data_IF_939671139230
#
_entry.id   IF_939671139230
#
_cell.length_a   1.000
_cell.length_b   1.000
_cell.length_c   1.000
_cell.angle_alpha   90.00
_cell.angle_beta   90.00
_cell.angle_gamma   90.00
#
_symmetry.space_group_name_H-M   'P 1'
#
loop_
_entity.id
_entity.type
_entity.pdbx_description
1 polymer ?
#
# COMPACT_ATOMS: atom_id res chain seq x y z
N UNK A 1 33.34 5.13 27.50
CA UNK A 1 32.86 5.78 25.70
C UNK A 1 32.30 4.64 24.96
N UNK A 2 30.80 4.46 24.88
CA UNK A 2 30.74 3.40 24.04
C UNK A 2 30.07 3.63 22.33
N UNK A 3 30.72 3.48 21.33
CA UNK A 3 30.26 3.77 20.17
C UNK A 3 29.16 3.01 19.55
N UNK A 4 27.71 3.77 19.44
CA UNK A 4 26.49 2.90 18.71
C UNK A 4 26.91 2.77 17.30
N UNK A 5 26.89 1.30 17.37
CA UNK A 5 26.56 0.71 15.61
C UNK A 5 25.48 1.84 15.23
N UNK A 6 25.47 2.52 14.27
CA UNK A 6 24.74 3.21 13.62
C UNK A 6 24.61 2.33 12.36
N UNK A 7 23.47 1.22 12.24
CA UNK A 7 23.14 0.36 11.02
C UNK A 7 23.10 1.52 9.90
N UNK A 8 24.06 1.02 8.80
CA UNK A 8 24.01 2.18 7.80
C UNK A 8 22.94 2.11 7.00
N UNK A 9 21.79 2.68 7.23
CA UNK A 9 20.89 3.41 6.28
C UNK A 9 21.46 2.71 4.93
N UNK A 10 20.59 1.54 4.15
CA UNK A 10 20.65 1.33 2.90
C UNK A 10 21.04 2.42 2.13
N UNK A 11 21.70 2.90 1.51
CA UNK A 11 21.64 3.78 0.20
C UNK A 11 20.15 3.34 -0.41
N UNK A 12 19.35 4.83 -0.82
CA UNK A 12 18.20 4.65 -1.63
C UNK A 12 18.78 3.86 -3.25
N UNK A 13 18.18 2.59 -3.44
CA UNK A 13 18.21 2.27 -4.63
C UNK A 13 18.28 2.64 -5.62
N UNK A 14 18.94 2.88 -6.85
CA UNK A 14 18.34 3.91 -7.67
C UNK A 14 17.20 2.96 -8.43
N UNK A 15 16.48 4.07 -9.28
CA UNK A 15 15.09 3.90 -10.20
C UNK A 15 15.65 3.13 -11.05
N UNK A 16 16.34 2.82 -11.26
CA UNK A 16 16.98 1.42 -12.80
C UNK A 16 16.85 0.52 -11.58
N UNK A 17 17.29 -0.24 -10.44
CA UNK A 17 17.56 -1.27 -10.19
C UNK A 17 16.31 -1.82 -9.60
N UNK A 18 15.43 -1.28 -9.90
CA UNK A 18 13.83 -1.60 -9.55
C UNK A 18 13.58 -3.06 -9.92
N UNK A 19 13.08 -4.33 -9.13
CA UNK A 19 12.41 -5.27 -9.66
C UNK A 19 11.30 -5.10 -10.80
N UNK A 20 11.21 -5.14 -11.60
CA UNK A 20 9.86 -4.91 -12.67
C UNK A 20 9.34 -6.10 -13.44
N UNK A 21 8.18 -6.13 -13.46
CA UNK A 21 7.32 -7.42 -13.76
C UNK A 21 6.47 -6.77 -15.56
N UNK A 22 6.16 -7.48 -16.54
CA UNK A 22 5.52 -6.87 -17.63
C UNK A 22 4.40 -7.94 -16.85
N UNK A 23 3.42 -7.53 -16.06
CA UNK A 23 1.98 -8.30 -15.77
C UNK A 23 1.35 -6.63 -15.29
N UNK A 24 0.21 -7.02 -15.91
CA UNK A 24 -1.22 -5.93 -15.86
C UNK A 24 -1.78 -6.61 -15.04
N UNK A 25 -1.89 -6.51 -13.51
CA UNK A 25 -2.80 -7.03 -12.86
C UNK A 25 -4.63 -6.25 -12.50
N UNK A 26 -4.84 -5.54 -14.19
CA UNK A 26 -5.95 -5.23 -14.09
C UNK A 26 -6.17 -5.91 -15.59
N UNK A 27 -5.90 -6.66 -15.97
CA UNK A 27 -5.56 -7.53 -17.15
C UNK A 27 -7.14 -8.41 -16.92
N UNK A 28 -7.81 -8.94 -18.17
CA UNK A 28 -8.79 -9.67 -17.79
C UNK A 28 -8.66 -11.16 -17.33
N UNK A 29 -7.80 -11.72 -17.91
CA UNK A 29 -7.12 -13.25 -17.78
C UNK A 29 -6.16 -13.03 -16.31
N UNK A 30 -5.81 -12.19 -16.00
CA UNK A 30 -5.18 -12.36 -14.62
C UNK A 30 -5.86 -12.01 -13.09
N UNK A 31 -6.96 -11.16 -13.63
CA UNK A 31 -8.08 -11.40 -12.67
C UNK A 31 -9.00 -12.47 -12.73
N UNK A 32 -9.00 -13.66 -13.98
CA UNK A 32 -9.43 -14.72 -14.08
C UNK A 32 -8.68 -15.75 -13.35
N UNK A 33 -7.33 -15.50 -13.19
CA UNK A 33 -6.40 -16.10 -12.70
C UNK A 33 -5.56 -15.87 -11.82
N UNK A 34 -5.68 -15.09 -10.68
CA UNK A 34 -4.52 -14.34 -9.91
C UNK A 34 -3.94 -14.57 -9.53
N UNK A 35 -4.29 -16.31 -8.49
CA UNK A 35 -3.46 -16.59 -8.03
C UNK A 35 -2.32 -17.17 -8.41
N UNK A 36 -2.34 -17.78 -9.90
CA UNK A 36 -0.76 -18.20 -10.57
C UNK A 36 0.07 -16.85 -10.63
N UNK A 37 -0.40 -15.45 -11.16
CA UNK A 37 0.46 -13.97 -10.95
C UNK A 37 1.29 -14.22 -9.43
N UNK A 38 0.41 -14.21 -8.04
CA UNK A 38 0.67 -13.89 -7.18
C UNK A 38 1.85 -14.80 -6.62
N UNK A 39 1.65 -16.59 -6.84
CA UNK A 39 2.70 -17.48 -7.12
C UNK A 39 4.15 -16.92 -7.76
N UNK A 40 4.40 -16.53 -8.76
CA UNK A 40 5.30 -16.12 -9.37
C UNK A 40 6.08 -14.71 -8.39
N UNK A 41 5.32 -13.64 -7.99
CA UNK A 41 5.47 -12.51 -7.38
C UNK A 41 5.74 -12.69 -6.13
N UNK A 42 5.44 -13.62 -5.63
CA UNK A 42 6.41 -14.34 -4.64
C UNK A 42 7.56 -15.08 -4.67
N UNK A 43 7.97 -15.75 -5.49
CA UNK A 43 9.01 -16.19 -5.79
C UNK A 43 9.96 -15.32 -6.25
N UNK A 44 9.71 -14.48 -6.68
CA UNK A 44 10.34 -13.35 -7.28
C UNK A 44 10.76 -12.23 -6.18
N UNK A 45 10.79 -12.17 -5.03
CA UNK A 45 10.79 -11.41 -3.73
C UNK A 45 9.54 -10.81 -3.38
N UNK A 46 8.69 -11.00 -3.72
CA UNK A 46 7.34 -10.52 -3.38
C UNK A 46 6.19 -9.02 -3.37
N UNK A 47 7.37 -8.12 -4.15
CA UNK A 47 7.19 -7.21 -4.71
C UNK A 47 7.74 -6.94 -5.95
N UNK A 48 7.05 -5.95 -7.01
CA UNK A 48 7.72 -5.93 -8.07
C UNK A 48 6.92 -4.72 -9.09
N UNK A 49 7.88 -3.44 -9.88
CA UNK A 49 7.45 -2.29 -10.56
C UNK A 49 6.48 -2.69 -11.79
N UNK A 50 5.31 -2.72 -12.29
CA UNK A 50 4.93 -2.68 -13.25
C UNK A 50 4.90 -1.49 -14.06
N UNK A 51 5.54 -1.27 -14.76
CA UNK A 51 6.07 -0.24 -15.96
C UNK A 51 4.41 0.40 -16.45
N UNK A 52 3.53 -0.59 -16.73
CA UNK A 52 2.98 -0.50 -18.06
C UNK A 52 1.96 0.48 -17.65
N UNK A 53 1.69 0.12 -15.81
CA UNK A 53 0.66 0.58 -15.33
C UNK A 53 1.14 2.15 -14.85
N UNK A 54 2.81 1.98 -14.06
CA UNK A 54 2.84 2.65 -13.36
C UNK A 54 2.92 2.81 -11.98
N UNK A 55 2.55 1.30 -11.51
CA UNK A 55 2.13 1.02 -10.21
C UNK A 55 3.64 -0.20 -9.17
N UNK A 56 3.46 0.03 -8.29
CA UNK A 56 4.45 -1.09 -7.37
C UNK A 56 3.46 -2.04 -7.13
N UNK A 57 3.83 -3.44 -7.43
CA UNK A 57 2.63 -4.54 -6.52
C UNK A 57 3.82 -5.05 -5.24
N UNK A 58 2.47 -5.52 -4.25
CA UNK A 58 3.13 -5.76 -3.33
C UNK A 58 2.27 -7.48 -2.69
N UNK A 59 2.90 -8.28 -2.61
CA UNK A 59 1.97 -9.58 -2.76
C UNK A 59 2.51 -10.42 -1.33
N UNK A 60 3.84 -9.64 -0.73
CA UNK A 60 3.58 -10.41 0.99
C UNK A 60 2.54 -9.43 1.64
N UNK A 61 2.72 -10.18 3.00
CA UNK A 61 1.32 -9.87 3.99
C UNK A 61 2.48 -8.84 4.80
N UNK A 62 3.31 -9.02 5.17
CA UNK A 62 4.18 -8.11 5.91
C UNK A 62 4.31 -6.58 5.09
N UNK A 63 4.80 -6.71 3.60
CA UNK A 63 4.95 -5.86 3.35
C UNK A 63 3.84 -4.78 2.41
N UNK A 64 2.71 -5.60 3.07
CA UNK A 64 1.14 -5.02 2.83
C UNK A 64 0.78 -4.43 3.92
N UNK A 65 0.97 -4.79 5.08
CA UNK A 65 0.55 -4.67 6.09
C UNK A 65 1.51 -3.60 6.40
N UNK A 66 2.50 -3.42 6.12
CA UNK A 66 3.61 -1.94 6.89
C UNK A 66 3.24 -1.03 5.72
N UNK A 67 2.73 -1.11 4.27
CA UNK A 67 2.51 0.03 3.84
C UNK A 67 1.03 0.26 4.04
N UNK A 68 0.29 -0.55 4.28
CA UNK A 68 -1.20 0.00 4.84
C UNK A 68 -1.08 0.86 6.34
N UNK A 69 0.06 0.75 6.87
CA UNK A 69 0.32 1.69 8.17
C UNK A 69 1.17 3.03 7.81
N UNK A 70 2.00 2.58 6.99
CA UNK A 70 2.62 3.81 6.40
C UNK A 70 2.08 5.50 6.34
N UNK A 71 0.93 5.70 6.52
CA UNK A 71 0.37 6.73 6.30
C UNK A 71 1.24 8.27 6.02
N UNK A 72 2.37 8.18 6.61
CA UNK A 72 3.25 9.60 6.69
C UNK A 72 3.75 9.29 5.58
N UNK A 73 3.81 7.97 5.08
CA UNK A 73 5.13 7.79 3.69
C UNK A 73 4.36 7.33 2.55
N UNK A 74 3.25 6.92 2.60
CA UNK A 74 1.78 6.64 1.40
C UNK A 74 0.81 7.37 1.82
N UNK A 75 0.68 8.28 0.88
CA UNK A 75 -0.59 9.17 1.02
C UNK A 75 -1.60 8.87 0.43
N UNK A 76 -2.80 9.15 0.98
CA UNK A 76 -3.94 8.57 0.17
C UNK A 76 -5.18 9.76 -0.39
N UNK A 77 -4.55 10.90 -0.32
CA UNK A 77 -4.52 12.12 -0.96
C UNK A 77 -5.23 12.34 -2.35
N UNK A 78 -4.28 11.69 -2.71
CA UNK A 78 -4.33 11.95 -4.61
C UNK A 78 -5.26 10.70 -5.14
N UNK A 79 -5.97 9.63 -4.15
CA UNK A 79 -6.36 8.90 -4.67
C UNK A 79 -6.28 7.56 -4.36
N UNK A 80 -6.75 6.40 -3.71
CA UNK A 80 -6.47 5.27 -3.83
C UNK A 80 -7.12 4.29 -4.87
N UNK A 81 -7.29 4.97 -5.91
CA UNK A 81 -7.66 4.12 -6.99
C UNK A 81 -7.45 4.07 -8.37
N UNK A 82 -6.67 3.85 -9.63
CA UNK A 82 -6.06 3.95 -10.55
C UNK A 82 -5.79 5.56 -11.24
N UNK A 83 -7.17 5.77 -11.09
CA UNK A 83 -7.73 7.12 -11.50
C UNK A 83 -7.55 7.99 -9.85
N UNK A 84 -6.33 9.17 -10.27
CA UNK A 84 -6.08 10.08 -9.07
C UNK A 84 -7.13 10.95 -9.24
N UNK A 85 -8.20 10.47 -8.06
CA UNK A 85 -9.87 11.36 -8.07
C UNK A 85 -9.79 12.17 -6.77
N UNK A 86 -9.28 13.27 -6.55
CA UNK A 86 -9.34 13.94 -5.27
C UNK A 86 -10.52 14.48 -5.04
N UNK A 87 -11.47 13.26 -4.19
CA UNK A 87 -12.76 13.56 -3.77
C UNK A 87 -12.77 13.82 -2.24
N UNK A 88 -13.39 14.85 -2.11
CA UNK A 88 -13.33 15.08 -0.65
C UNK A 88 -14.68 14.19 0.58
N UNK A 89 -14.04 12.71 0.55
CA UNK A 89 -14.01 11.79 1.02
C UNK A 89 -12.99 11.40 2.11
N UNK A 90 -13.44 10.61 3.50
CA UNK A 90 -12.68 10.35 4.49
C UNK A 90 -11.57 9.45 4.06
N UNK A 91 -11.85 8.77 3.33
CA UNK A 91 -10.87 7.21 2.68
C UNK A 91 -9.81 8.09 1.60
N UNK A 92 -10.15 8.93 1.12
CA UNK A 92 -9.46 9.85 0.23
C UNK A 92 -8.26 10.88 0.79
N UNK A 93 -8.05 10.88 2.26
CA UNK A 93 -7.43 12.23 3.17
C UNK A 93 -6.44 12.00 3.87
N UNK A 94 -5.03 12.54 3.83
CA UNK A 94 -4.42 12.28 5.22
C UNK A 94 -4.68 13.20 6.21
N UNK A 95 -3.49 13.06 7.34
CA UNK A 95 -3.69 14.00 8.53
C UNK A 95 -3.48 15.14 7.83
N UNK A 96 -4.38 16.27 8.73
CA UNK A 96 -5.08 15.95 9.93
C UNK A 96 -6.68 15.52 9.98
N UNK A 97 -7.04 15.86 8.37
CA UNK A 97 -8.56 15.79 7.95
C UNK A 97 -8.91 14.70 8.40
N UNK A 98 -8.54 13.75 8.13
CA UNK A 98 -8.88 12.46 7.95
C UNK A 98 -8.95 12.07 9.79
N UNK A 99 -7.86 11.95 10.55
CA UNK A 99 -8.30 11.88 11.47
C UNK A 99 -9.25 12.42 12.55
N UNK A 100 -9.38 13.64 12.23
CA UNK A 100 -10.22 14.61 12.62
C UNK A 100 -11.52 14.07 12.23
N UNK A 101 -12.22 13.11 11.11
CA UNK A 101 -13.26 12.89 10.37
C UNK A 101 -13.48 11.56 11.04
N UNK A 102 -12.07 10.48 11.03
CA UNK A 102 -12.71 9.36 11.71
C UNK A 102 -13.09 9.18 13.27
N UNK A 103 -12.34 10.54 13.95
CA UNK A 103 -12.86 10.51 15.20
C UNK A 103 -14.20 10.47 15.47
N UNK A 104 -15.15 11.21 14.46
CA UNK A 104 -16.47 11.99 14.65
C UNK A 104 -17.46 10.44 13.99
N UNK A 105 -16.66 9.60 13.03
CA UNK A 105 -17.43 8.16 13.09
C UNK A 105 -17.22 7.41 13.46
N UNK A 106 -16.18 6.97 14.03
CA UNK A 106 -15.73 5.56 14.36
C UNK A 106 -16.38 4.95 15.55
N UNK A 107 -16.98 5.83 16.64
CA UNK A 107 -17.88 5.24 17.54
C UNK A 107 -19.11 4.66 17.07
N UNK A 108 -19.61 5.25 15.85
CA UNK A 108 -20.93 4.53 14.85
C UNK A 108 -20.31 3.19 14.83
N UNK A 109 -19.23 2.70 14.79
CA UNK A 109 -18.69 1.20 13.76
C UNK A 109 -18.19 0.57 15.27
N UNK A 110 -18.17 0.94 16.39
CA UNK A 110 -18.02 -0.18 17.68
C UNK A 110 -19.28 -0.19 18.14
N UNK A 111 -20.15 -1.06 17.88
CA UNK A 111 -21.29 -1.00 18.78
C UNK A 111 -20.88 -1.32 20.36
N UNK A 112 -22.02 -0.96 20.61
CA UNK A 112 -22.03 -1.00 22.38
C UNK A 112 -22.58 -2.61 22.23
N UNK A 113 -21.49 -3.23 23.36
CA UNK A 113 -21.44 -4.71 23.04
C UNK A 113 -22.95 -5.23 23.34
N UNK A 114 -23.58 -6.07 22.62
CA UNK A 114 -25.09 -6.89 22.79
C UNK A 114 -26.07 -5.83 24.08
N UNK A 115 -27.27 -5.28 23.06
CA UNK A 115 -28.59 -5.60 23.70
C UNK A 115 -29.58 -5.60 22.39
N UNK A 116 -29.89 -6.41 21.99
CA UNK A 116 -31.26 -6.87 21.16
C UNK A 116 -31.45 -8.63 21.53
#
# INVERSE_FOLDING_TARGET
MRAGLLARRPAPRSVDDRPTVELDPLDSNVIANPHAVYRKLHASGGYAYCPSRNLWLLARYDDVRTAARAHDVLSSADGISRVALRIPMMITMDRPDHARLRRIIAPQFTGAAGEL
#
